data_IF_948358314748
#
_entry.id   IF_948358314748
#
_cell.length_a   1.000
_cell.length_b   1.000
_cell.length_c   1.000
_cell.angle_alpha   90.00
_cell.angle_beta   90.00
_cell.angle_gamma   90.00
#
_symmetry.space_group_name_H-M   'P 1'
#
loop_
_entity.id
_entity.type
_entity.pdbx_description
1 polymer ?
#
# COMPACT_ATOMS: atom_id res chain seq x y z
N UNK A 1 1.21 22.00 -0.86
CA UNK A 1 0.01 21.04 -1.63
C UNK A 1 0.51 20.22 -2.78
N UNK A 2 -0.07 19.50 -2.80
CA UNK A 2 0.45 18.31 -4.00
C UNK A 2 -0.89 18.06 -5.20
N UNK A 3 -0.80 19.23 -5.24
CA UNK A 3 -2.15 19.41 -6.82
C UNK A 3 -1.71 18.27 -8.02
N UNK A 4 -0.52 18.55 -8.42
CA UNK A 4 -0.54 17.66 -9.69
C UNK A 4 0.06 16.27 -9.54
N UNK A 5 0.77 15.79 -8.56
CA UNK A 5 0.41 14.40 -8.09
C UNK A 5 -0.87 13.72 -7.83
N UNK A 6 -2.03 14.54 -7.46
CA UNK A 6 -3.40 14.42 -7.06
C UNK A 6 -3.96 14.03 -8.58
N UNK A 7 -3.16 14.94 -9.58
CA UNK A 7 -3.94 14.66 -10.82
C UNK A 7 -3.52 13.88 -11.73
N UNK A 8 -1.86 13.35 -11.66
CA UNK A 8 -1.53 11.86 -12.02
C UNK A 8 -2.14 10.98 -11.55
N UNK A 9 -2.49 10.87 -10.16
CA UNK A 9 -2.58 10.25 -9.55
C UNK A 9 -4.21 9.73 -9.98
N UNK A 10 -5.02 10.69 -10.58
CA UNK A 10 -6.48 10.10 -10.81
C UNK A 10 -6.51 9.77 -11.90
N UNK A 11 -5.25 10.59 -13.07
CA UNK A 11 -4.83 9.79 -14.03
C UNK A 11 -4.85 8.49 -14.66
N UNK A 12 -3.66 7.62 -13.49
CA UNK A 12 -3.61 6.17 -13.63
C UNK A 12 -4.93 5.47 -13.15
N UNK A 13 -5.80 6.44 -12.18
CA UNK A 13 -6.67 4.94 -11.41
C UNK A 13 -7.58 5.25 -12.94
N UNK A 14 -8.13 6.32 -13.52
CA UNK A 14 -8.56 5.72 -14.39
C UNK A 14 -8.58 4.77 -15.86
N UNK A 15 -7.04 4.81 -16.36
CA UNK A 15 -6.57 4.41 -16.71
C UNK A 15 -6.69 2.69 -16.43
N UNK A 16 -6.42 2.49 -15.16
CA UNK A 16 -6.44 1.09 -14.55
C UNK A 16 -7.94 0.54 -14.29
N UNK A 17 -8.82 1.50 -13.79
CA UNK A 17 -9.98 1.47 -14.05
C UNK A 17 -10.54 0.51 -15.81
N UNK A 18 -10.12 1.04 -16.55
CA UNK A 18 -10.81 0.79 -17.91
C UNK A 18 -10.43 -0.75 -17.97
N UNK A 19 -9.39 -0.80 -17.18
CA UNK A 19 -9.14 -2.80 -17.57
C UNK A 19 -9.68 -3.59 -16.20
N UNK A 20 -10.46 -2.40 -15.20
CA UNK A 20 -11.07 -3.85 -14.52
C UNK A 20 -12.41 -4.41 -15.03
N UNK A 21 -12.90 -5.23 -14.14
CA UNK A 21 -14.48 -5.78 -14.70
C UNK A 21 -15.38 -4.39 -13.89
N UNK A 22 -16.23 -4.94 -14.48
CA UNK A 22 -17.59 -3.84 -14.29
C UNK A 22 -18.35 -4.41 -13.42
N UNK A 23 -18.53 -5.29 -12.65
CA UNK A 23 -19.12 -6.27 -11.78
C UNK A 23 -18.37 -6.13 -10.43
N UNK A 24 -18.96 -5.82 -9.42
CA UNK A 24 -18.24 -5.59 -8.49
C UNK A 24 -18.04 -7.37 -7.86
N UNK A 25 -16.90 -7.57 -7.40
CA UNK A 25 -16.40 -8.91 -6.98
C UNK A 25 -16.39 -9.57 -5.52
N UNK A 26 -17.09 -8.77 -4.96
CA UNK A 26 -17.12 -8.61 -3.57
C UNK A 26 -18.20 -7.92 -2.75
N UNK A 27 -18.35 -9.08 -1.72
CA UNK A 27 -19.90 -8.27 -1.01
C UNK A 27 -19.79 -7.82 0.51
N UNK A 28 -20.40 -7.08 1.29
CA UNK A 28 -19.95 -6.78 2.58
C UNK A 28 -18.92 -6.13 2.89
N UNK A 29 -18.23 -5.88 4.24
CA UNK A 29 -17.24 -5.12 4.71
C UNK A 29 -16.38 -5.78 4.73
N UNK A 30 -14.93 -5.41 4.24
CA UNK A 30 -13.70 -6.14 4.54
C UNK A 30 -13.61 -6.45 5.60
N UNK A 31 -12.87 -7.40 6.11
CA UNK A 31 -12.25 -8.19 7.52
C UNK A 31 -11.08 -8.19 7.28
N UNK A 32 -10.60 -8.18 8.07
CA UNK A 32 -9.38 -8.58 8.64
C UNK A 32 -9.04 -9.86 8.39
N UNK A 33 -7.80 -10.59 7.86
CA UNK A 33 -7.55 -11.75 8.44
C UNK A 33 -7.56 -12.57 9.35
N UNK A 34 -8.56 -13.48 9.75
CA UNK A 34 -8.81 -13.80 11.28
C UNK A 34 -7.21 -14.82 11.51
N UNK A 35 -6.92 -14.32 12.06
CA UNK A 35 -5.54 -14.95 13.73
C UNK A 35 -4.75 -14.34 12.72
N UNK A 36 -4.67 -13.32 12.09
CA UNK A 36 -3.44 -12.31 11.60
C UNK A 36 -2.95 -11.54 12.94
N UNK A 37 -1.96 -11.20 13.13
CA UNK A 37 -1.32 -10.27 14.12
C UNK A 37 -0.48 -9.14 13.61
N UNK A 38 -1.48 -8.12 13.95
CA UNK A 38 -0.67 -6.99 12.70
C UNK A 38 1.02 -6.66 14.08
N UNK A 39 2.05 -7.33 13.11
CA UNK A 39 3.41 -6.63 13.59
C UNK A 39 3.73 -6.20 13.25
N UNK A 40 3.80 -5.16 12.18
CA UNK A 40 3.70 -3.67 11.84
C UNK A 40 2.82 -3.23 11.05
N UNK A 41 3.04 -1.69 11.04
CA UNK A 41 1.83 -0.99 10.81
C UNK A 41 2.53 -0.05 8.91
N UNK A 42 1.40 0.04 8.55
CA UNK A 42 1.59 0.89 6.93
C UNK A 42 2.23 2.27 7.38
N UNK A 43 3.13 2.54 6.69
CA UNK A 43 3.93 3.22 6.32
C UNK A 43 5.11 3.14 7.70
N UNK A 44 5.30 2.21 8.11
CA UNK A 44 6.08 2.13 9.14
C UNK A 44 8.05 2.16 8.28
N UNK A 45 8.72 2.97 9.11
CA UNK A 45 9.86 3.25 8.61
C UNK A 45 11.12 2.06 9.06
N UNK A 46 11.35 1.68 7.79
CA UNK A 46 12.47 0.33 8.61
C UNK A 46 14.16 1.12 7.79
N UNK A 47 15.15 0.40 8.98
CA UNK A 47 16.31 1.05 8.51
C UNK A 47 16.65 -1.23 8.38
N UNK A 48 17.40 -1.07 7.39
CA UNK A 48 18.31 -2.37 7.03
C UNK A 48 19.66 -2.30 7.22
N UNK A 49 20.03 -3.19 8.12
CA UNK A 49 21.65 -2.94 8.42
C UNK A 49 22.14 -4.51 8.67
N UNK A 50 23.59 -4.41 7.73
CA UNK A 50 24.22 -5.60 7.54
C UNK A 50 25.62 -5.31 7.90
N UNK A 51 26.47 -5.84 8.39
CA UNK A 51 27.59 -5.99 9.17
C UNK A 51 27.61 -4.68 9.85
N UNK A 52 26.48 -4.28 10.90
CA UNK A 52 26.35 -3.24 11.55
C UNK A 52 26.18 -1.68 10.89
N UNK A 53 26.20 -1.53 9.85
CA UNK A 53 26.01 -0.49 8.31
C UNK A 53 24.64 -0.64 8.15
N UNK A 54 24.34 0.14 8.33
CA UNK A 54 22.58 0.70 7.99
C UNK A 54 23.27 0.71 6.12
N UNK A 55 22.24 -0.21 5.62
CA UNK A 55 22.41 -0.50 4.08
C UNK A 55 21.39 0.04 3.36
N UNK A 56 20.07 0.77 3.76
CA UNK A 56 18.74 0.89 2.88
C UNK A 56 17.77 1.14 4.23
N UNK A 57 16.98 2.10 3.80
CA UNK A 57 16.01 2.26 4.43
C UNK A 57 14.27 2.50 3.78
N UNK A 58 13.37 2.00 4.11
CA UNK A 58 12.08 1.79 3.51
C UNK A 58 11.09 1.97 4.07
N UNK A 59 10.02 2.70 3.73
CA UNK A 59 8.54 2.81 4.14
C UNK A 59 7.84 1.25 3.99
N UNK A 60 7.24 0.64 4.72
CA UNK A 60 6.94 0.02 4.70
C UNK A 60 5.01 -0.36 4.04
N UNK A 61 4.79 -0.64 2.63
CA UNK A 61 3.66 -0.32 2.12
C UNK A 61 2.29 -0.98 2.13
N UNK A 62 2.49 -2.19 3.37
CA UNK A 62 1.73 -3.26 3.78
C UNK A 62 1.32 -3.48 5.53
N UNK A 63 0.64 -4.84 5.65
CA UNK A 63 0.63 -4.77 7.07
C UNK A 63 1.61 -6.21 7.30
N UNK A 64 2.27 -6.16 8.20
CA UNK A 64 2.63 -7.39 8.66
C UNK A 64 1.92 -7.81 9.62
#
# INVERSE_FOLDING_TARGET
>A
MNRDLRRQNAATLRQLAEKSRPEQLWSGAFSQLPNSQVTSAFADRRTYVYDDRDVDQQDHLGFD
#
